data_IF_394851826032
#
_entry.id   IF_394851826032
#
_cell.length_a   1.000
_cell.length_b   1.000
_cell.length_c   1.000
_cell.angle_alpha   90.00
_cell.angle_beta   90.00
_cell.angle_gamma   90.00
#
_symmetry.space_group_name_H-M   'P 1'
#
loop_
_entity.id
_entity.type
_entity.pdbx_description
1 polymer ?
#
# COMPACT_ATOMS: atom_id res chain seq x y z
N UNK A 1 -69.32 73.73 -32.25
CA UNK A 1 -70.97 73.15 -32.10
C UNK A 1 -71.13 71.60 -30.95
N UNK A 2 -71.64 71.84 -29.96
CA UNK A 2 -72.46 70.20 -29.81
C UNK A 2 -71.59 69.05 -29.42
N UNK A 3 -71.62 68.19 -28.14
CA UNK A 3 -72.57 68.71 -26.93
C UNK A 3 -71.88 66.99 -26.59
N UNK A 4 -71.52 67.67 -24.88
CA UNK A 4 -71.30 66.72 -23.96
C UNK A 4 -72.85 65.86 -23.99
N UNK A 5 -72.90 64.33 -23.15
CA UNK A 5 -72.52 64.41 -21.71
C UNK A 5 -71.83 63.33 -21.32
N UNK A 6 -71.83 63.13 -19.86
CA UNK A 6 -72.03 62.56 -19.04
C UNK A 6 -72.90 61.15 -19.13
N UNK A 7 -72.13 59.95 -18.18
CA UNK A 7 -73.05 59.47 -16.94
C UNK A 7 -71.38 58.25 -16.21
N UNK A 8 -72.03 58.16 -15.40
CA UNK A 8 -71.03 57.82 -14.02
C UNK A 8 -72.01 56.14 -14.03
N UNK A 9 -71.68 55.13 -13.05
CA UNK A 9 -70.60 54.69 -12.63
C UNK A 9 -71.35 53.01 -12.01
N UNK A 10 -70.45 51.95 -12.33
CA UNK A 10 -70.91 51.16 -11.44
C UNK A 10 -69.92 49.98 -10.88
N UNK A 11 -69.55 50.52 -9.59
CA UNK A 11 -69.46 49.25 -8.60
C UNK A 11 -68.78 48.07 -8.48
N UNK A 12 -67.53 48.16 -7.92
CA UNK A 12 -66.49 46.77 -7.53
C UNK A 12 -67.20 45.20 -7.25
N UNK A 13 -66.48 43.82 -7.67
CA UNK A 13 -66.23 43.83 -6.38
C UNK A 13 -64.27 43.05 -6.68
N UNK A 14 -63.85 43.65 -5.56
CA UNK A 14 -62.62 42.90 -5.18
C UNK A 14 -62.07 41.19 -5.27
N UNK A 15 -61.62 40.79 -5.79
CA UNK A 15 -61.11 39.48 -5.65
C UNK A 15 -60.15 39.63 -5.38
N UNK A 16 -59.69 39.18 -4.52
CA UNK A 16 -58.00 38.99 -3.48
C UNK A 16 -57.71 37.12 -3.86
N UNK A 17 -57.28 37.59 -4.96
CA UNK A 17 -56.28 36.03 -5.48
C UNK A 17 -55.14 36.05 -4.25
N UNK A 18 -55.66 35.16 -3.42
CA UNK A 18 -54.29 34.77 -2.55
C UNK A 18 -53.64 33.38 -3.04
N UNK A 19 -52.61 34.02 -3.85
CA UNK A 19 -51.52 33.60 -4.86
C UNK A 19 -50.48 32.77 -3.43
N UNK A 20 -50.84 31.44 -3.61
CA UNK A 20 -49.96 30.01 -2.54
C UNK A 20 -48.72 29.95 -3.59
N UNK A 21 -47.85 30.94 -3.06
CA UNK A 21 -46.10 30.69 -3.63
C UNK A 21 -46.20 29.52 -2.54
N UNK A 22 -45.85 28.52 -3.80
CA UNK A 22 -45.22 27.41 -3.44
C UNK A 22 -43.91 27.33 -3.73
N UNK A 23 -43.07 27.59 -2.40
CA UNK A 23 -41.52 27.68 -2.59
C UNK A 23 -41.25 26.16 -2.73
N UNK A 24 -40.94 25.40 -3.50
CA UNK A 24 -39.92 24.74 -3.48
C UNK A 24 -38.93 24.42 -3.08
N UNK A 25 -38.99 23.78 -1.72
CA UNK A 25 -37.39 23.36 -1.31
C UNK A 25 -37.10 22.03 -2.07
N UNK A 26 -36.27 22.62 -3.18
CA UNK A 26 -35.22 21.71 -3.75
C UNK A 26 -33.88 21.57 -2.60
N UNK A 27 -34.83 20.38 -1.97
CA UNK A 27 -33.42 19.51 -0.54
C UNK A 27 -32.31 19.01 -1.68
N UNK A 28 -31.41 19.74 -1.23
CA UNK A 28 -29.99 19.08 -2.05
C UNK A 28 -29.74 17.84 -0.80
N UNK A 29 -30.21 17.23 -1.69
CA UNK A 29 -29.56 15.57 -1.03
C UNK A 29 -28.58 15.67 -0.72
N UNK A 30 -27.90 15.97 0.36
CA UNK A 30 -25.98 15.86 0.74
C UNK A 30 -26.08 14.19 0.36
N UNK A 31 -25.62 13.69 -0.58
CA UNK A 31 -24.79 11.87 -0.94
C UNK A 31 -24.10 12.16 0.94
N UNK A 32 -24.37 11.54 1.60
CA UNK A 32 -23.88 10.80 2.55
C UNK A 32 -22.48 10.31 1.87
N UNK A 33 -21.29 10.37 2.48
CA UNK A 33 -20.23 9.55 2.18
C UNK A 33 -20.45 8.00 2.14
N UNK A 34 -20.49 7.20 0.78
CA UNK A 34 -20.93 6.21 1.21
C UNK A 34 -19.49 5.34 2.31
N UNK A 35 -20.07 4.81 3.50
CA UNK A 35 -19.08 4.84 4.60
C UNK A 35 -18.66 3.23 3.92
N UNK A 36 -17.38 3.30 2.97
CA UNK A 36 -16.72 2.17 2.62
C UNK A 36 -16.88 1.02 4.30
N UNK A 37 -17.55 0.26 4.29
CA UNK A 37 -17.54 -0.86 5.73
C UNK A 37 -15.81 -1.65 4.93
N UNK A 38 -14.88 -1.13 5.22
CA UNK A 38 -13.60 -1.84 5.10
C UNK A 38 -13.42 -3.11 6.00
N UNK A 39 -13.15 -4.32 5.32
CA UNK A 39 -13.48 -5.82 6.12
C UNK A 39 -12.26 -6.05 6.44
N UNK A 40 -12.21 -7.10 7.27
CA UNK A 40 -10.94 -7.39 8.11
C UNK A 40 -10.76 -8.44 6.75
N UNK A 41 -9.33 -8.54 6.24
CA UNK A 41 -9.15 -9.61 4.97
C UNK A 41 -8.44 -10.72 5.82
N UNK A 42 -7.24 -10.43 6.62
CA UNK A 42 -6.33 -11.23 7.03
C UNK A 42 -6.14 -10.98 8.59
N UNK A 43 -6.56 -11.53 10.06
CA UNK A 43 -5.59 -11.50 11.27
C UNK A 43 -4.87 -12.38 11.54
N UNK A 44 -3.85 -11.56 11.95
CA UNK A 44 -2.29 -12.44 12.19
C UNK A 44 -2.03 -11.74 13.51
N UNK A 45 -1.50 -12.71 14.10
CA UNK A 45 -0.47 -12.40 15.74
C UNK A 45 1.10 -12.80 15.68
N UNK A 46 1.82 -11.98 16.27
CA UNK A 46 3.16 -12.05 16.37
C UNK A 46 3.79 -11.97 18.00
N UNK A 47 3.94 -12.58 18.66
CA UNK A 47 4.10 -12.19 20.51
C UNK A 47 5.53 -11.87 20.54
N UNK A 48 6.22 -12.46 19.35
CA UNK A 48 7.64 -11.66 19.62
C UNK A 48 8.10 -10.55 19.12
N UNK A 49 7.11 -9.88 18.51
CA UNK A 49 7.00 -8.45 18.31
C UNK A 49 7.38 -7.53 19.43
N UNK A 50 7.02 -7.92 20.90
CA UNK A 50 7.39 -7.80 22.22
C UNK A 50 5.98 -7.03 22.35
N UNK A 51 5.51 -6.82 21.16
CA UNK A 51 3.76 -6.03 21.50
C UNK A 51 2.95 -6.66 22.03
N UNK A 52 2.05 -5.59 23.13
CA UNK A 52 1.06 -6.95 23.74
C UNK A 52 0.49 -8.01 22.68
N UNK A 53 -0.06 -9.02 23.52
CA UNK A 53 -0.50 -10.16 22.42
C UNK A 53 -2.28 -9.28 21.94
N UNK A 54 -1.82 -8.39 20.85
CA UNK A 54 -3.04 -7.80 20.22
C UNK A 54 -2.68 -8.02 18.47
N UNK A 55 -3.95 -9.00 18.37
CA UNK A 55 -4.27 -8.84 17.04
C UNK A 55 -3.80 -8.06 16.02
N UNK A 56 -2.90 -7.86 14.70
CA UNK A 56 -2.95 -7.12 13.46
C UNK A 56 -3.70 -7.69 12.78
N UNK A 57 -4.22 -6.33 12.21
CA UNK A 57 -5.64 -6.90 10.89
C UNK A 57 -4.86 -6.41 9.74
N UNK A 58 -4.95 -6.97 8.22
CA UNK A 58 -5.06 -6.50 7.13
C UNK A 58 -6.66 -6.37 6.60
N UNK A 59 -6.96 -5.30 6.03
CA UNK A 59 -7.96 -5.23 5.50
C UNK A 59 -8.04 -5.37 3.93
N UNK A 60 -9.20 -5.39 2.97
CA UNK A 60 -9.73 -6.42 1.88
C UNK A 60 -9.10 -4.87 1.05
N UNK A 61 -9.00 -4.00 1.01
CA UNK A 61 -8.19 -2.77 0.70
C UNK A 61 -7.16 -2.51 0.61
N UNK A 62 -6.60 -2.64 2.02
CA UNK A 62 -5.21 -3.04 1.88
C UNK A 62 -4.20 -3.89 1.02
N UNK A 63 -5.17 -5.12 1.10
CA UNK A 63 -4.62 -6.39 0.45
C UNK A 63 -5.02 -6.18 -1.11
N UNK A 64 -5.80 -5.57 -1.34
CA UNK A 64 -5.91 -5.03 -2.99
C UNK A 64 -5.22 -4.14 -3.38
N UNK A 65 -4.75 -3.60 -2.96
CA UNK A 65 -4.05 -2.41 -3.14
C UNK A 65 -2.93 -3.07 -3.71
N UNK A 66 -1.99 -3.77 -2.86
CA UNK A 66 -0.52 -4.56 -2.78
C UNK A 66 -1.05 -6.04 -3.91
N UNK A 67 -2.00 -6.38 -4.02
CA UNK A 67 -2.19 -7.66 -5.11
C UNK A 67 -2.12 -6.88 -6.14
N UNK A 68 -2.90 -5.53 -6.58
CA UNK A 68 -2.65 -5.10 -7.59
C UNK A 68 -1.23 -4.30 -8.37
N UNK A 69 -0.50 -4.47 -7.07
CA UNK A 69 1.31 -3.58 -6.82
C UNK A 69 1.70 -4.94 -7.59
N UNK A 70 1.50 -6.06 -7.18
CA UNK A 70 2.13 -7.14 -7.10
C UNK A 70 2.04 -7.90 -9.00
N UNK A 71 0.96 -7.49 -9.92
CA UNK A 71 0.37 -7.77 -10.99
C UNK A 71 0.88 -6.89 -12.16
N UNK A 72 1.03 -5.63 -11.59
CA UNK A 72 1.66 -4.63 -12.29
C UNK A 72 3.09 -4.43 -12.47
N UNK A 73 4.03 -5.41 -11.60
CA UNK A 73 5.43 -5.07 -11.44
C UNK A 73 5.29 -6.01 -12.43
N UNK A 74 4.65 -7.36 -12.66
CA UNK A 74 4.94 -8.48 -13.47
C UNK A 74 4.08 -8.36 -14.76
N UNK A 75 3.46 -6.56 -15.09
CA UNK A 75 3.20 -5.92 -16.12
C UNK A 75 1.80 -7.51 -16.77
N UNK A 76 0.95 -7.84 -15.87
CA UNK A 76 -0.03 -8.57 -16.14
C UNK A 76 -1.82 -7.62 -15.66
N UNK A 77 -1.81 -7.39 -16.53
CA UNK A 77 -3.52 -6.83 -16.56
C UNK A 77 -4.31 -7.58 -15.73
N UNK A 78 -4.79 -6.23 -14.99
CA UNK A 78 -5.58 -6.71 -13.44
C UNK A 78 -7.18 -5.92 -13.69
N UNK A 79 -8.07 -7.20 -14.29
CA UNK A 79 -9.22 -7.02 -14.65
C UNK A 79 -10.63 -6.71 -13.63
N UNK A 80 -10.98 -5.72 -13.26
CA UNK A 80 -12.61 -5.63 -12.42
C UNK A 80 -12.25 -6.74 -10.64
N UNK A 81 -11.31 -5.78 -10.01
CA UNK A 81 -11.22 -6.28 -8.78
C UNK A 81 -10.35 -8.02 -8.08
N UNK A 82 -10.45 -8.57 -9.15
CA UNK A 82 -10.54 -9.64 -8.82
C UNK A 82 -8.84 -10.05 -9.08
N UNK A 83 -8.34 -10.29 -8.46
CA UNK A 83 -6.44 -10.79 -8.12
C UNK A 83 -6.68 -12.53 -8.58
N UNK A 84 -5.62 -12.76 -9.12
CA UNK A 84 -4.97 -14.22 -9.10
C UNK A 84 -4.88 -14.43 -7.80
N UNK A 85 -4.67 -15.85 -7.15
CA UNK A 85 -4.77 -15.77 -5.42
C UNK A 85 -3.55 -15.93 -5.34
N UNK A 86 -2.19 -16.35 -6.50
CA UNK A 86 -0.52 -16.13 -6.16
C UNK A 86 -0.89 -14.93 -5.60
N UNK A 87 -0.92 -13.42 -6.38
CA UNK A 87 -0.71 -12.34 -5.57
C UNK A 87 -1.39 -11.66 -4.61
N UNK A 88 -2.45 -12.20 -3.92
CA UNK A 88 -3.13 -11.58 -3.08
C UNK A 88 -2.17 -12.78 -1.97
N UNK A 89 -1.55 -13.91 -2.00
CA UNK A 89 -0.31 -14.55 -1.40
C UNK A 89 0.64 -14.10 -0.62
N UNK A 90 1.20 -13.39 -2.51
CA UNK A 90 2.77 -12.76 -2.46
C UNK A 90 2.05 -11.47 -1.29
N UNK A 91 1.39 -10.72 -1.40
CA UNK A 91 1.26 -9.55 -1.12
C UNK A 91 0.69 -9.72 0.89
N UNK A 92 -0.40 -10.82 1.03
CA UNK A 92 -0.03 -10.75 3.01
C UNK A 92 1.38 -11.22 3.17
N UNK A 93 2.29 -12.30 2.53
CA UNK A 93 3.09 -12.67 3.08
C UNK A 93 4.59 -11.41 3.08
N UNK A 94 4.18 -10.28 2.17
CA UNK A 94 5.56 -9.15 2.09
C UNK A 94 5.05 -8.02 3.28
N UNK A 95 3.33 -8.13 3.38
CA UNK A 95 2.52 -7.01 4.38
C UNK A 95 2.93 -7.46 5.72
N UNK A 96 2.58 -8.97 5.96
CA UNK A 96 3.00 -9.09 7.44
C UNK A 96 4.91 -9.48 7.56
N UNK A 97 5.50 -9.42 6.32
CA UNK A 97 6.83 -9.48 7.23
C UNK A 97 7.43 -8.16 7.05
N UNK A 98 6.96 -7.43 6.36
CA UNK A 98 7.07 -6.01 6.43
C UNK A 98 6.90 -5.24 7.87
N UNK A 99 5.63 -5.45 7.88
CA UNK A 99 5.18 -5.22 9.66
C UNK A 99 5.80 -5.83 10.90
N UNK A 100 6.65 -6.90 10.76
CA UNK A 100 7.11 -7.76 11.28
C UNK A 100 8.77 -7.15 11.60
N UNK A 101 9.12 -6.72 10.62
CA UNK A 101 10.36 -5.97 10.76
C UNK A 101 10.45 -4.59 11.15
N UNK A 102 9.50 -3.69 10.80
CA UNK A 102 9.52 -2.81 11.26
C UNK A 102 8.91 -2.45 12.96
N UNK A 103 8.25 -3.43 12.90
CA UNK A 103 8.12 -3.58 15.01
C UNK A 103 9.54 -3.99 15.16
N UNK A 104 10.26 -4.23 15.01
CA UNK A 104 11.48 -4.84 15.74
C UNK A 104 12.65 -3.50 15.69
N UNK A 105 12.18 -3.45 14.99
CA UNK A 105 12.97 -1.91 14.93
C UNK A 105 12.95 -0.46 15.70
N UNK A 106 10.93 -0.54 15.60
CA UNK A 106 10.84 0.46 16.59
C UNK A 106 11.09 0.14 18.25
N UNK A 107 11.36 -1.29 18.41
CA UNK A 107 11.35 -1.91 19.72
C UNK A 107 12.62 -1.40 20.11
N UNK A 108 13.30 -1.65 19.01
CA UNK A 108 15.13 -1.08 19.66
C UNK A 108 15.11 0.26 19.71
N UNK A 109 14.42 1.23 19.73
CA UNK A 109 14.45 2.81 20.04
C UNK A 109 15.07 3.21 18.83
N UNK A 110 15.37 2.68 17.38
CA UNK A 110 16.11 3.16 16.13
C UNK A 110 15.16 3.61 15.34
N UNK A 111 15.00 4.55 14.87
CA UNK A 111 14.19 5.35 13.50
C UNK A 111 15.42 5.95 12.93
N UNK A 112 14.63 5.14 11.47
CA UNK A 112 15.43 5.90 10.11
C UNK A 112 15.67 7.40 10.69
N UNK A 113 16.45 8.24 10.01
CA UNK A 113 16.77 9.65 10.01
C UNK A 113 15.66 9.97 8.72
N UNK A 114 14.94 11.12 8.98
CA UNK A 114 14.06 11.52 7.56
C UNK A 114 13.04 10.80 7.34
N UNK A 115 12.54 9.71 8.28
CA UNK A 115 11.64 8.89 7.60
C UNK A 115 10.46 9.20 6.43
N UNK A 116 9.77 10.98 7.00
CA UNK A 116 8.86 11.03 6.42
C UNK A 116 9.53 11.41 4.64
N UNK A 117 10.69 11.86 4.72
CA UNK A 117 11.12 12.15 2.99
C UNK A 117 11.43 10.47 2.67
N UNK A 118 12.18 9.40 3.19
CA UNK A 118 12.15 7.80 2.95
C UNK A 118 11.30 7.83 2.11
N UNK A 119 10.21 7.74 2.95
CA UNK A 119 8.74 7.14 2.42
C UNK A 119 8.22 8.15 1.14
N UNK A 120 8.32 9.37 1.27
CA UNK A 120 7.97 10.03 -0.15
C UNK A 120 8.92 9.51 -1.30
N UNK A 121 10.60 9.00 -1.08
CA UNK A 121 11.67 8.82 -1.71
C UNK A 121 10.61 7.18 -2.37
N UNK A 122 10.23 6.50 -1.40
CA UNK A 122 9.95 4.97 -1.58
C UNK A 122 8.38 5.10 -2.64
N UNK A 123 7.76 6.21 -2.25
CA UNK A 123 6.41 6.49 -3.18
C UNK A 123 6.97 6.28 -4.24
N UNK A 124 8.39 7.25 -4.94
CA UNK A 124 8.62 7.56 -6.52
C UNK A 124 8.75 5.94 -6.75
N UNK A 125 9.74 5.59 -6.08
CA UNK A 125 10.42 4.25 -6.68
C UNK A 125 9.08 3.41 -6.83
N UNK A 126 8.47 3.05 -5.95
CA UNK A 126 7.12 2.05 -6.64
C UNK A 126 6.51 3.21 -7.76
N UNK A 127 5.93 4.19 -7.64
CA UNK A 127 5.55 4.63 -9.00
C UNK A 127 6.29 3.73 -10.51
N UNK A 128 7.82 4.33 -10.20
CA UNK A 128 8.37 4.09 -11.02
C UNK A 128 8.76 2.70 -11.73
N UNK A 129 8.38 1.73 -10.90
CA UNK A 129 8.04 0.04 -10.96
C UNK A 129 7.12 -0.40 -11.60
N UNK A 130 5.88 0.51 -11.02
CA UNK A 130 4.56 -0.06 -11.78
C UNK A 130 4.64 0.11 -13.03
N UNK A 131 5.13 1.71 -13.98
CA UNK A 131 4.82 2.33 -15.26
C UNK A 131 4.34 3.52 -14.64
N UNK A 132 4.86 4.02 -13.53
CA UNK A 132 4.77 5.96 -13.16
C UNK A 132 3.76 6.33 -12.14
N UNK A 133 3.72 7.51 -11.87
CA UNK A 133 2.84 8.27 -10.87
C UNK A 133 1.11 7.71 -10.90
N UNK A 134 0.89 8.47 -12.44
CA UNK A 134 -0.41 8.05 -12.56
C UNK A 134 -1.02 6.84 -12.48
N UNK A 135 0.01 5.51 -12.89
CA UNK A 135 -0.53 4.21 -12.71
C UNK A 135 -0.91 4.20 -10.88
N UNK A 136 -0.15 4.50 -10.08
CA UNK A 136 0.27 4.43 -8.75
C UNK A 136 -1.56 5.03 -7.85
N UNK A 137 -1.30 6.58 -9.07
CA UNK A 137 -2.55 7.02 -8.47
C UNK A 137 -4.02 5.91 -8.80
N UNK A 138 -3.77 5.48 -10.05
CA UNK A 138 -5.15 4.70 -10.31
C UNK A 138 -5.55 3.78 -9.72
N UNK A 139 -4.27 3.07 -9.51
CA UNK A 139 -4.31 1.76 -8.20
C UNK A 139 -4.78 1.99 -7.10
N UNK A 140 -4.54 3.24 -6.57
CA UNK A 140 -5.12 3.63 -5.02
C UNK A 140 -6.26 3.93 -5.28
N UNK A 141 -6.91 5.12 -6.21
CA UNK A 141 -8.59 5.34 -6.54
C UNK A 141 -9.06 4.15 -6.77
N UNK A 142 -8.32 3.15 -7.14
CA UNK A 142 -9.77 1.65 -7.65
C UNK A 142 -9.73 0.91 -6.11
N UNK A 143 -8.92 1.01 -5.18
CA UNK A 143 -8.80 0.27 -4.04
C UNK A 143 -9.39 0.85 -2.85
N UNK A 144 -9.86 2.67 -3.27
CA UNK A 144 -10.19 3.23 -2.08
C UNK A 144 -9.15 3.86 -1.02
N UNK A 145 -7.82 3.52 -1.48
CA UNK A 145 -7.01 3.93 -0.86
C UNK A 145 -6.31 5.22 -0.77
N UNK A 146 -6.05 6.40 0.04
CA UNK A 146 -5.52 7.50 0.39
C UNK A 146 -4.53 7.78 0.90
N UNK A 147 -3.56 8.86 0.46
CA UNK A 147 -2.33 9.10 -0.08
C UNK A 147 -1.80 8.52 1.49
N UNK A 148 -2.22 9.24 2.40
CA UNK A 148 -1.80 9.25 3.85
C UNK A 148 -1.59 7.25 4.81
N UNK A 149 -2.60 7.18 4.07
CA UNK A 149 -2.59 5.30 4.48
C UNK A 149 -1.42 4.50 3.15
N UNK A 150 -1.08 5.25 2.24
CA UNK A 150 0.03 4.40 1.40
C UNK A 150 1.22 4.75 2.04
N UNK A 151 1.25 6.06 2.86
CA UNK A 151 2.56 6.87 3.36
C UNK A 151 2.82 6.22 4.43
N UNK A 152 2.03 5.66 5.45
CA UNK A 152 2.20 5.19 6.39
C UNK A 152 2.63 3.29 6.42
N UNK A 153 1.67 2.88 5.08
CA UNK A 153 2.85 1.30 4.49
C UNK A 153 4.16 1.42 4.05
N UNK A 154 4.63 2.38 3.37
CA UNK A 154 5.79 3.11 2.77
C UNK A 154 6.20 3.26 4.14
N UNK A 155 6.05 3.81 5.43
CA UNK A 155 7.06 4.04 6.69
C UNK A 155 7.75 2.96 7.31
N UNK A 156 6.55 1.92 6.72
CA UNK A 156 6.87 0.80 7.73
C UNK A 156 7.68 -0.29 7.05
N UNK A 157 7.80 0.28 5.30
CA UNK A 157 8.50 -0.10 4.51
C UNK A 157 10.00 0.21 4.72
N UNK A 158 10.26 1.48 5.04
CA UNK A 158 11.80 2.06 5.51
C UNK A 158 12.35 1.40 6.31
N UNK A 159 11.26 1.32 7.65
CA UNK A 159 11.89 0.67 8.88
C UNK A 159 12.37 -0.27 8.92
N UNK A 160 11.42 -1.11 7.58
CA UNK A 160 11.92 -2.44 7.54
C UNK A 160 13.13 -2.88 7.01
N UNK A 161 13.13 -1.92 5.57
CA UNK A 161 14.64 -2.08 5.37
C UNK A 161 15.60 -1.16 5.81
N UNK A 162 15.36 -0.84 6.69
CA UNK A 162 16.40 0.39 7.79
C UNK A 162 17.13 -1.26 8.91
N UNK A 163 15.51 -1.71 9.45
CA UNK A 163 16.63 -2.78 9.84
C UNK A 163 17.41 -4.16 9.18
N UNK A 164 16.96 -4.46 8.33
CA UNK A 164 17.50 -4.72 7.68
C UNK A 164 19.28 -4.41 7.46
N UNK A 165 18.91 -3.48 7.22
CA UNK A 165 20.80 -2.91 6.59
C UNK A 165 21.23 -2.75 8.02
N UNK A 166 20.99 -2.47 8.58
CA UNK A 166 21.67 -1.98 10.43
C UNK A 166 21.67 -3.36 11.29
N UNK A 167 20.33 -4.46 11.03
CA UNK A 167 20.91 -5.65 12.24
C UNK A 167 21.20 -6.67 10.89
N UNK A 168 21.02 -7.04 9.71
CA UNK A 168 21.48 -8.35 9.26
C UNK A 168 23.02 -7.96 8.42
N UNK A 169 22.51 -6.84 7.78
CA UNK A 169 23.96 -6.35 6.45
C UNK A 169 25.20 -6.63 7.54
N UNK A 170 25.34 -6.26 8.35
CA UNK A 170 26.96 -6.80 8.74
C UNK A 170 27.46 -7.98 9.17
N UNK A 171 26.31 -8.66 9.33
CA UNK A 171 26.28 -10.20 9.62
C UNK A 171 26.70 -10.65 8.78
N UNK A 172 26.51 -10.65 7.43
CA UNK A 172 26.50 -10.92 5.46
C UNK A 172 27.59 -10.34 5.72
N UNK A 173 28.79 -10.14 6.24
CA UNK A 173 29.95 -9.34 5.69
C UNK A 173 30.74 -11.26 4.50
N UNK A 174 31.18 -10.21 3.68
CA UNK A 174 32.10 -11.74 2.73
C UNK A 174 33.15 -11.64 2.70
N UNK A 175 34.22 -12.64 3.28
CA UNK A 175 35.67 -12.29 3.45
C UNK A 175 36.65 -12.79 2.09
N UNK A 176 37.35 -12.59 1.85
CA UNK A 176 38.18 -13.06 0.59
C UNK A 176 38.20 -14.73 0.20
N UNK A 177 38.11 -15.27 1.49
CA UNK A 177 38.15 -16.68 1.37
C UNK A 177 36.77 -17.03 0.84
N UNK A 178 35.71 -16.35 1.13
CA UNK A 178 34.63 -16.88 0.98
C UNK A 178 34.07 -16.74 -0.20
N UNK A 179 34.73 -15.43 -1.01
CA UNK A 179 34.94 -14.97 -2.25
C UNK A 179 35.73 -16.09 -3.11
N UNK A 180 36.75 -16.12 -2.93
CA UNK A 180 37.42 -17.25 -3.45
C UNK A 180 36.69 -18.88 -3.53
N UNK A 181 36.07 -19.21 -2.66
CA UNK A 181 35.33 -20.18 -2.19
C UNK A 181 34.37 -20.54 -3.13
N UNK A 182 33.52 -19.46 -3.03
CA UNK A 182 32.04 -19.07 -4.24
C UNK A 182 32.66 -18.90 -5.64
N UNK A 183 33.40 -18.19 -5.60
CA UNK A 183 33.98 -18.56 -7.35
C UNK A 183 34.85 -19.94 -7.34
N UNK A 184 35.34 -20.74 -6.94
CA UNK A 184 35.09 -22.27 -7.09
C UNK A 184 34.03 -22.93 -7.49
N UNK A 185 33.28 -22.43 -6.84
CA UNK A 185 31.76 -23.05 -6.82
C UNK A 185 31.07 -22.89 -8.24
N UNK A 186 30.29 -23.60 -8.88
CA UNK A 186 30.09 -23.85 -10.07
C UNK A 186 28.51 -22.88 -10.25
N UNK A 187 28.32 -22.13 -9.49
CA UNK A 187 26.66 -22.08 -9.27
C UNK A 187 26.74 -20.27 -9.42
N UNK A 188 27.62 -19.58 -9.43
CA UNK A 188 27.45 -17.85 -9.96
C UNK A 188 27.72 -17.76 -11.65
N UNK A 189 27.42 -16.50 -11.92
CA UNK A 189 27.22 -16.50 -12.84
C UNK A 189 28.13 -16.16 -13.56
N UNK A 190 29.58 -15.73 -13.34
CA UNK A 190 30.67 -15.13 -13.83
C UNK A 190 32.37 -16.29 -14.26
N UNK A 191 31.14 -17.31 -14.85
CA UNK A 191 32.24 -18.82 -14.50
C UNK A 191 33.28 -18.68 -16.10
N UNK A 192 33.21 -17.59 -16.47
CA UNK A 192 34.18 -17.13 -18.15
C UNK A 192 34.97 -16.18 -17.71
N UNK A 193 35.14 -15.72 -16.55
CA UNK A 193 35.76 -14.35 -16.13
C UNK A 193 36.96 -14.85 -15.28
N UNK A 194 37.95 -14.12 -15.22
CA UNK A 194 39.34 -14.23 -14.29
C UNK A 194 38.72 -13.93 -12.92
N UNK A 195 39.28 -14.36 -11.87
CA UNK A 195 38.56 -14.47 -10.43
C UNK A 195 38.75 -12.61 -10.62
N UNK A 196 40.07 -11.73 -10.66
CA UNK A 196 40.62 -10.24 -10.51
C UNK A 196 39.38 -9.22 -10.64
N UNK A 197 38.88 -10.06 -11.98
CA UNK A 197 38.02 -9.33 -12.96
C UNK A 197 36.30 -9.23 -12.72
N UNK A 198 36.29 -10.97 -11.99
CA UNK A 198 35.16 -11.36 -11.12
C UNK A 198 34.60 -10.32 -10.21
N UNK A 199 35.65 -10.26 -9.39
CA UNK A 199 35.93 -10.49 -7.74
C UNK A 199 35.08 -9.32 -7.21
N UNK A 200 34.85 -7.90 -7.86
CA UNK A 200 33.83 -6.49 -7.38
C UNK A 200 32.13 -7.21 -7.79
N UNK A 201 32.08 -7.68 -8.74
CA UNK A 201 31.07 -8.17 -9.38
C UNK A 201 30.39 -9.12 -8.40
N UNK A 202 31.43 -10.18 -7.81
CA UNK A 202 31.12 -11.70 -7.25
C UNK A 202 31.04 -11.16 -5.98
N UNK A 203 31.27 -9.95 -5.53
CA UNK A 203 31.34 -10.07 -4.21
C UNK A 203 29.35 -9.26 -3.75
N UNK A 204 28.90 -8.83 -4.76
CA UNK A 204 27.67 -8.09 -4.93
C UNK A 204 26.75 -9.07 -5.40
N UNK A 205 27.23 -9.30 -5.61
CA UNK A 205 26.37 -11.14 -6.36
C UNK A 205 26.18 -11.97 -4.68
N UNK A 206 27.40 -12.27 -4.25
CA UNK A 206 27.36 -12.90 -3.06
C UNK A 206 26.38 -12.39 -1.83
N UNK A 207 26.79 -11.16 -1.64
CA UNK A 207 26.00 -10.22 -0.68
C UNK A 207 24.48 -10.56 -0.65
N UNK A 208 23.51 -10.37 -2.44
CA UNK A 208 22.84 -10.37 -2.62
C UNK A 208 21.83 -11.86 -2.17
N UNK A 209 22.70 -12.62 -2.80
CA UNK A 209 22.30 -14.29 -2.34
C UNK A 209 22.27 -14.49 -0.68
N UNK A 210 22.95 -14.67 -0.43
CA UNK A 210 22.97 -14.02 1.17
C UNK A 210 21.95 -13.61 2.21
N UNK A 211 21.98 -12.42 1.65
CA UNK A 211 20.53 -11.56 1.96
C UNK A 211 19.40 -11.64 1.68
N UNK A 212 19.09 -12.42 0.42
CA UNK A 212 17.77 -13.43 -0.35
C UNK A 212 17.87 -14.78 1.28
N UNK A 213 18.38 -15.38 1.34
CA UNK A 213 19.03 -16.65 1.88
C UNK A 213 18.76 -16.23 3.80
N UNK A 214 19.23 -15.07 4.04
CA UNK A 214 19.17 -14.60 5.32
C UNK A 214 17.38 -14.31 5.38
N UNK A 215 16.66 -13.77 4.58
CA UNK A 215 15.19 -13.05 4.26
C UNK A 215 14.70 -14.31 4.34
N UNK A 216 14.61 -15.04 3.28
CA UNK A 216 13.93 -16.50 3.38
C UNK A 216 14.10 -17.18 4.65
N UNK A 217 14.84 -17.53 5.60
CA UNK A 217 15.31 -18.30 6.74
C UNK A 217 14.67 -17.80 8.00
N UNK A 218 14.62 -16.55 7.79
CA UNK A 218 13.83 -14.95 8.67
C UNK A 218 12.24 -15.61 8.71
N UNK A 219 11.77 -15.31 7.27
CA UNK A 219 10.43 -15.29 6.83
C UNK A 219 10.03 -16.93 7.26
N UNK A 220 10.49 -18.16 6.79
CA UNK A 220 10.79 -19.59 7.40
C UNK A 220 9.96 -19.32 9.14
N UNK A 221 11.27 -18.71 9.58
CA UNK A 221 11.43 -18.90 11.04
C UNK A 221 9.81 -17.79 11.74
N UNK A 222 9.74 -16.87 11.08
CA UNK A 222 8.35 -16.41 11.50
C UNK A 222 7.04 -16.83 10.86
N UNK A 223 6.98 -16.86 10.07
CA UNK A 223 5.99 -18.19 9.96
C UNK A 223 5.66 -19.02 10.63
N UNK A 224 6.83 -20.32 11.18
CA UNK A 224 6.44 -21.02 12.10
C UNK A 224 6.14 -20.82 13.67
N UNK A 225 6.23 -18.89 13.94
CA UNK A 225 5.72 -18.35 15.14
C UNK A 225 4.51 -17.57 14.65
N UNK A 226 4.00 -17.25 13.97
CA UNK A 226 2.83 -16.69 13.28
C UNK A 226 1.90 -17.58 13.55
N UNK A 227 0.41 -16.80 13.85
CA UNK A 227 -0.38 -17.33 13.57
C UNK A 227 -1.59 -16.47 12.49
N UNK A 228 -1.42 -16.61 11.44
CA UNK A 228 -1.95 -16.02 10.63
C UNK A 228 -3.36 -17.10 10.06
N UNK A 229 -4.83 -15.73 10.27
CA UNK A 229 -5.86 -16.50 9.63
C UNK A 229 -6.38 -15.45 8.69
N UNK A 230 -6.88 -16.41 7.50
CA UNK A 230 -7.85 -15.48 6.72
C UNK A 230 -8.96 -15.30 7.12
N UNK A 231 -9.49 -14.18 7.68
CA UNK A 231 -11.09 -14.45 7.49
C UNK A 231 -11.66 -14.14 6.47
N UNK A 232 -11.32 -14.21 5.57
CA UNK A 232 -12.12 -14.00 3.92
C UNK A 232 -11.47 -14.48 3.15
N UNK A 233 -12.71 -15.47 2.39
CA UNK A 233 -11.34 -15.91 1.13
C UNK A 233 -11.29 -14.88 0.43
N UNK A 234 -9.68 -14.58 -0.32
CA UNK A 234 -9.06 -13.96 -0.98
C UNK A 234 -9.74 -13.93 -2.30
N UNK A 235 -10.60 -13.15 -2.59
CA UNK A 235 -10.92 -12.75 -4.10
C UNK A 235 -10.63 -12.36 -5.15
#
# INVERSE_FOLDING_TARGET
MTKRPRRRPSSSPFWLGLGLASVLFAGVAHAQPAVVADRVAVRWFSPETGGAARPRFLTERELGLFARIEALVEQVPVEADIYPERYARAAVDRLVARAMLASLLVQRGSEPPDLPRLALDARAELADRIGGPAVLDDAMQREGIEESELLAFLRDQVRATWYVDKAVTPLISVSEDSLREAFRSTLHPFKNQRFEDARPRLRRWLVTERMRAAELEFLQSARTRIKIATVLPVR
#
